data_IF_406346988990
#
_entry.id   IF_406346988990
#
_cell.length_a   1.000
_cell.length_b   1.000
_cell.length_c   1.000
_cell.angle_alpha   90.00
_cell.angle_beta   90.00
_cell.angle_gamma   90.00
#
_symmetry.space_group_name_H-M   'P 1'
#
loop_
_entity.id
_entity.type
_entity.pdbx_description
1 polymer ?
#
# COMPACT_ATOMS: atom_id res chain seq x y z
N UNK A 1 -50.65 42.12 23.77
CA UNK A 1 -51.70 41.34 23.04
C UNK A 1 -50.78 39.95 23.04
N UNK A 2 -51.39 38.52 23.64
CA UNK A 2 -51.93 37.95 22.46
C UNK A 2 -51.80 37.59 20.92
N UNK A 3 -51.53 36.08 20.93
CA UNK A 3 -52.34 34.82 21.73
C UNK A 3 -51.44 33.53 21.23
N UNK A 4 -51.56 32.64 21.54
CA UNK A 4 -51.57 31.15 21.62
C UNK A 4 -50.85 30.56 20.64
N UNK A 5 -51.08 29.30 20.02
CA UNK A 5 -51.54 27.73 20.32
C UNK A 5 -50.73 26.85 20.13
N UNK A 6 -51.30 25.72 20.77
CA UNK A 6 -51.31 24.48 21.06
C UNK A 6 -51.33 23.44 19.48
N UNK A 7 -50.90 22.69 20.01
CA UNK A 7 -51.62 21.03 19.35
C UNK A 7 -50.30 20.02 20.35
N UNK A 8 -50.83 19.12 20.62
CA UNK A 8 -51.72 17.96 21.07
C UNK A 8 -51.35 16.78 20.45
N UNK A 9 -51.45 15.65 21.16
CA UNK A 9 -51.15 14.34 20.72
C UNK A 9 -52.01 13.53 19.79
N UNK A 10 -51.97 12.15 19.38
CA UNK A 10 -52.56 11.03 19.61
C UNK A 10 -51.42 9.73 19.32
N UNK A 11 -50.98 8.67 19.42
CA UNK A 11 -51.80 7.33 19.76
C UNK A 11 -51.02 6.42 18.43
N UNK A 12 -50.23 5.32 18.53
CA UNK A 12 -50.93 4.14 19.48
C UNK A 12 -51.17 3.22 18.14
N UNK A 13 -50.67 1.40 18.06
CA UNK A 13 -50.60 0.94 17.10
C UNK A 13 -49.81 -0.05 17.26
N UNK A 14 -49.94 -1.39 18.39
CA UNK A 14 -49.64 -2.36 18.25
C UNK A 14 -49.86 -3.77 17.51
N UNK A 15 -49.13 -4.62 17.56
CA UNK A 15 -48.94 -5.87 17.18
C UNK A 15 -48.78 -5.85 16.12
N UNK A 16 -47.94 -7.40 15.10
CA UNK A 16 -48.19 -8.96 15.77
C UNK A 16 -47.34 -9.88 14.59
N UNK A 17 -47.01 -11.13 15.53
CA UNK A 17 -45.86 -11.72 14.64
C UNK A 17 -46.23 -12.79 13.57
N UNK A 18 -45.35 -13.03 12.96
CA UNK A 18 -45.03 -14.59 12.33
C UNK A 18 -43.42 -14.93 12.17
N UNK A 19 -43.90 -16.04 12.84
CA UNK A 19 -42.49 -17.44 12.44
C UNK A 19 -42.75 -18.40 11.42
N UNK A 20 -42.07 -18.82 10.68
CA UNK A 20 -41.80 -19.94 9.85
C UNK A 20 -40.14 -20.14 9.41
N UNK A 21 -40.40 -21.60 10.21
CA UNK A 21 -39.44 -22.74 9.87
C UNK A 21 -39.81 -23.31 8.46
N UNK A 22 -38.14 -23.47 7.71
CA UNK A 22 -38.26 -25.21 7.35
C UNK A 22 -37.15 -25.61 6.39
N UNK A 23 -36.49 -26.32 7.27
CA UNK A 23 -35.77 -27.46 6.91
C UNK A 23 -36.94 -28.28 6.34
N UNK A 24 -35.66 -29.09 4.85
CA UNK A 24 -35.91 -30.28 4.69
C UNK A 24 -34.82 -30.97 4.18
N UNK A 25 -34.29 -31.90 4.73
CA UNK A 25 -33.52 -33.35 4.13
C UNK A 25 -33.79 -33.88 3.06
N UNK A 26 -33.50 -35.14 2.63
CA UNK A 26 -32.35 -35.95 3.04
C UNK A 26 -31.90 -36.48 1.37
N UNK A 27 -30.69 -37.60 1.50
CA UNK A 27 -30.56 -38.75 0.68
C UNK A 27 -29.76 -38.60 -0.43
N UNK A 28 -28.51 -38.88 -0.69
CA UNK A 28 -27.68 -40.14 -1.23
C UNK A 28 -27.98 -40.40 -2.26
N UNK A 29 -26.71 -40.47 -3.11
CA UNK A 29 -26.37 -42.10 -3.34
C UNK A 29 -25.11 -41.90 -4.04
N UNK A 30 -24.15 -43.03 -3.91
CA UNK A 30 -23.00 -43.92 -3.95
C UNK A 30 -23.06 -43.88 -5.67
N UNK A 31 -21.59 -43.83 -6.24
CA UNK A 31 -21.08 -44.76 -7.19
C UNK A 31 -19.50 -44.44 -7.37
N UNK A 32 -18.51 -45.41 -6.63
CA UNK A 32 -17.59 -45.66 -6.87
C UNK A 32 -17.39 -46.23 -8.45
N UNK A 33 -16.61 -45.79 -8.95
CA UNK A 33 -15.10 -47.14 -10.16
C UNK A 33 -14.94 -46.14 -11.04
N UNK A 34 -13.67 -47.11 -11.75
CA UNK A 34 -12.68 -47.01 -12.56
C UNK A 34 -12.01 -45.82 -12.85
N UNK A 35 -10.82 -46.14 -12.83
CA UNK A 35 -9.50 -46.47 -13.41
C UNK A 35 -9.00 -45.10 -15.11
N UNK A 36 -8.14 -44.58 -14.27
CA UNK A 36 -7.58 -43.82 -15.70
C UNK A 36 -6.02 -43.96 -15.65
N UNK A 37 -5.29 -44.90 -15.71
CA UNK A 37 -4.30 -45.09 -15.88
C UNK A 37 -3.61 -44.42 -16.96
N UNK A 38 -3.25 -43.30 -16.77
CA UNK A 38 -2.34 -42.42 -17.73
C UNK A 38 -0.97 -42.27 -17.52
N UNK A 39 0.04 -43.75 -17.63
CA UNK A 39 1.66 -43.37 -17.84
C UNK A 39 1.98 -42.80 -19.21
N UNK A 40 2.34 -41.69 -19.35
CA UNK A 40 2.74 -41.15 -20.66
C UNK A 40 4.25 -42.23 -21.31
N UNK A 41 4.26 -42.66 -22.51
CA UNK A 41 4.85 -43.35 -23.56
C UNK A 41 6.38 -42.22 -23.54
N UNK A 42 7.36 -43.08 -23.18
CA UNK A 42 8.71 -42.55 -23.39
C UNK A 42 8.96 -42.67 -24.52
N UNK A 43 9.32 -41.58 -25.46
CA UNK A 43 9.96 -41.14 -26.76
C UNK A 43 11.60 -40.98 -26.31
N UNK A 44 12.48 -41.22 -27.12
CA UNK A 44 13.82 -41.00 -27.06
C UNK A 44 14.27 -39.38 -27.68
N UNK A 45 14.75 -38.58 -26.75
CA UNK A 45 15.23 -37.49 -26.68
C UNK A 45 16.48 -37.57 -27.70
N UNK A 46 16.13 -36.87 -28.70
CA UNK A 46 17.27 -36.05 -30.00
C UNK A 46 17.62 -35.45 -29.01
N UNK A 47 19.52 -35.19 -29.07
CA UNK A 47 20.75 -34.21 -28.81
C UNK A 47 20.49 -33.50 -29.94
N UNK A 48 19.45 -32.77 -30.01
CA UNK A 48 19.76 -31.47 -31.27
C UNK A 48 18.89 -30.13 -31.04
N UNK A 49 19.39 -29.39 -30.07
CA UNK A 49 19.19 -28.08 -30.20
C UNK A 49 20.21 -27.46 -29.78
N UNK A 50 20.68 -27.27 -30.42
CA UNK A 50 21.86 -26.10 -30.33
C UNK A 50 21.37 -24.55 -30.43
N UNK A 51 21.68 -23.82 -29.55
CA UNK A 51 22.02 -22.59 -29.71
C UNK A 51 20.94 -21.16 -30.12
N UNK A 52 20.29 -21.09 -29.28
CA UNK A 52 19.53 -19.99 -29.45
C UNK A 52 20.23 -18.77 -27.82
N UNK A 53 20.54 -17.65 -28.86
CA UNK A 53 21.13 -16.81 -27.61
C UNK A 53 20.23 -16.54 -26.64
N UNK A 54 21.12 -16.28 -25.12
CA UNK A 54 19.75 -16.04 -24.00
C UNK A 54 18.94 -14.87 -24.58
N UNK A 55 17.76 -15.08 -24.89
CA UNK A 55 16.47 -14.40 -25.06
C UNK A 55 17.13 -13.48 -24.04
N UNK A 56 17.19 -12.16 -24.66
CA UNK A 56 17.29 -10.56 -23.50
C UNK A 56 15.57 -10.97 -23.17
N UNK A 57 15.27 -11.38 -22.31
CA UNK A 57 14.46 -11.35 -21.54
C UNK A 57 13.89 -9.44 -20.84
N UNK A 58 13.21 -9.02 -21.03
CA UNK A 58 13.14 -7.57 -21.32
C UNK A 58 12.80 -7.73 -19.52
N UNK A 59 14.31 -7.58 -18.95
CA UNK A 59 14.18 -7.23 -17.62
C UNK A 59 13.17 -5.90 -17.30
N UNK A 60 11.76 -6.49 -16.77
CA UNK A 60 10.94 -6.02 -16.40
C UNK A 60 11.21 -4.24 -15.69
N UNK A 61 11.49 -3.84 -15.97
CA UNK A 61 12.17 -3.11 -15.53
C UNK A 61 12.22 -1.38 -14.47
N UNK A 62 10.60 -2.16 -14.19
CA UNK A 62 9.88 -1.06 -13.16
C UNK A 62 9.40 -1.94 -11.76
N UNK A 63 10.75 -1.84 -11.24
CA UNK A 63 11.19 -2.43 -9.76
C UNK A 63 11.40 -0.42 -8.91
N UNK A 64 12.24 -0.04 -9.53
CA UNK A 64 12.20 1.39 -8.93
C UNK A 64 11.02 2.53 -9.29
N UNK A 65 10.81 2.96 -7.97
CA UNK A 65 9.75 4.28 -8.12
C UNK A 65 10.50 5.52 -7.82
N UNK A 66 10.07 6.87 -7.55
CA UNK A 66 10.40 7.91 -6.95
C UNK A 66 8.87 8.74 -6.20
N UNK A 67 9.03 9.12 -5.27
CA UNK A 67 7.76 9.49 -4.86
C UNK A 67 8.38 11.28 -4.14
N UNK A 68 7.43 12.23 -4.07
CA UNK A 68 7.72 13.04 -3.29
C UNK A 68 7.39 13.17 -1.43
N UNK A 69 8.26 13.34 -0.71
CA UNK A 69 8.09 13.84 0.61
C UNK A 69 8.83 15.10 1.36
N UNK A 70 7.69 15.34 2.27
CA UNK A 70 8.35 16.38 2.63
C UNK A 70 9.11 16.60 3.71
N UNK A 71 9.39 17.57 3.76
CA UNK A 71 11.24 17.29 4.83
C UNK A 71 11.13 16.93 6.44
N UNK A 72 9.81 17.29 6.94
CA UNK A 72 9.24 17.39 8.27
C UNK A 72 8.73 15.94 8.32
N UNK A 73 8.58 14.87 7.11
CA UNK A 73 8.12 13.48 6.86
C UNK A 73 9.69 12.74 7.03
N UNK A 74 10.26 13.06 6.32
CA UNK A 74 11.69 12.63 6.34
C UNK A 74 12.34 12.64 7.16
N UNK A 75 12.47 13.78 7.86
CA UNK A 75 13.02 13.74 9.56
C UNK A 75 12.02 12.97 10.11
N UNK A 76 11.47 12.48 10.32
CA UNK A 76 10.21 11.50 11.45
C UNK A 76 10.78 10.02 11.08
N UNK A 77 10.94 10.11 9.83
CA UNK A 77 11.63 8.56 8.92
C UNK A 77 13.15 8.30 9.97
N UNK A 78 13.88 9.42 9.75
CA UNK A 78 15.27 9.44 9.96
C UNK A 78 15.47 9.38 11.64
N UNK A 79 14.10 9.84 12.24
CA UNK A 79 14.14 9.92 13.83
C UNK A 79 13.53 8.39 14.53
N UNK A 80 13.13 7.69 13.24
CA UNK A 80 12.67 6.26 13.55
C UNK A 80 10.85 6.90 14.24
N UNK A 81 10.47 8.02 14.53
CA UNK A 81 9.10 8.53 14.67
C UNK A 81 8.05 8.38 13.46
N UNK A 82 8.35 7.84 12.71
CA UNK A 82 7.65 7.27 11.54
C UNK A 82 8.36 6.03 11.15
N UNK A 83 7.31 4.97 11.05
CA UNK A 83 7.82 3.79 10.74
C UNK A 83 6.92 3.13 9.28
N UNK A 84 5.97 4.27 8.90
CA UNK A 84 5.32 3.56 7.97
C UNK A 84 5.00 5.07 6.37
N UNK A 85 4.94 4.40 5.50
CA UNK A 85 4.68 5.64 4.69
C UNK A 85 2.70 5.66 4.03
N UNK A 86 2.01 6.70 4.08
CA UNK A 86 0.76 6.06 4.36
C UNK A 86 -0.03 6.70 3.18
N UNK A 87 -0.42 5.96 2.25
CA UNK A 87 -1.22 6.80 0.52
C UNK A 87 -2.27 6.08 0.68
N UNK A 88 -3.29 6.98 -0.24
CA UNK A 88 -4.77 6.64 -0.50
C UNK A 88 -4.75 5.95 -2.07
N UNK A 89 -3.38 5.24 -2.17
CA UNK A 89 -3.49 3.95 -3.15
C UNK A 89 -2.22 2.97 -2.43
N UNK A 90 -1.92 1.93 -3.18
CA UNK A 90 -0.96 0.87 -2.77
C UNK A 90 0.51 1.81 -3.51
N UNK A 91 1.62 1.26 -3.37
CA UNK A 91 2.47 1.77 -3.67
C UNK A 91 3.41 1.03 -5.22
N UNK A 92 3.72 1.12 -5.69
CA UNK A 92 3.58 0.35 -7.16
C UNK A 92 4.61 -0.70 -6.90
N UNK A 93 5.74 -0.51 -6.30
CA UNK A 93 7.03 -1.50 -5.81
C UNK A 93 7.65 -1.70 -4.30
N UNK A 94 8.54 -2.54 -4.16
CA UNK A 94 9.05 -1.97 -2.69
C UNK A 94 10.33 -1.50 -3.15
N UNK A 95 10.81 -1.11 -4.08
CA UNK A 95 11.86 -0.20 -4.57
C UNK A 95 11.69 1.33 -4.76
N UNK A 96 11.68 2.22 -3.35
CA UNK A 96 11.01 3.56 -3.11
C UNK A 96 12.80 4.42 -2.93
N UNK A 97 12.39 5.60 -4.62
CA UNK A 97 13.74 6.50 -4.03
C UNK A 97 12.07 7.78 -3.40
N UNK A 98 13.28 8.50 -2.15
CA UNK A 98 12.63 9.74 -1.79
C UNK A 98 13.07 11.37 -2.64
N UNK A 99 12.26 11.71 -3.19
CA UNK A 99 12.51 13.05 -3.43
C UNK A 99 12.16 13.93 -2.25
N UNK A 100 13.14 14.54 -1.58
CA UNK A 100 12.10 15.37 -0.90
C UNK A 100 12.31 16.74 -1.39
N UNK A 101 10.36 17.18 -0.83
CA UNK A 101 10.76 18.59 -1.66
C UNK A 101 10.91 19.93 -0.87
N UNK A 102 10.53 20.72 -1.32
CA UNK A 102 11.35 22.05 -0.46
C UNK A 102 11.28 22.09 0.73
N UNK A 103 12.75 22.38 1.48
CA UNK A 103 13.68 23.65 0.89
C UNK A 103 14.96 22.54 -0.27
N UNK A 104 14.79 21.16 -0.12
CA UNK A 104 15.78 20.52 -0.45
C UNK A 104 15.59 20.26 -1.55
N UNK A 105 14.46 19.84 -2.39
CA UNK A 105 13.75 19.65 -3.80
C UNK A 105 14.49 18.61 -4.35
N UNK A 106 15.60 17.73 -4.15
CA UNK A 106 16.07 16.40 -4.74
C UNK A 106 16.02 15.22 -4.01
N UNK A 107 16.43 14.50 -4.83
CA UNK A 107 16.13 12.80 -4.24
C UNK A 107 17.25 12.32 -3.85
N UNK A 108 17.30 12.34 -2.27
CA UNK A 108 18.40 12.09 -0.94
C UNK A 108 18.80 10.77 -0.24
N UNK A 109 17.37 9.91 -0.79
CA UNK A 109 17.30 9.10 0.25
C UNK A 109 16.47 7.75 -0.81
N UNK A 110 16.87 6.80 -0.47
CA UNK A 110 16.49 5.23 -0.83
C UNK A 110 15.88 4.18 0.30
N UNK A 111 14.43 4.11 0.40
CA UNK A 111 14.34 3.30 0.93
C UNK A 111 13.48 1.57 0.12
N UNK A 112 13.05 0.70 1.32
CA UNK A 112 13.01 -0.59 0.56
C UNK A 112 11.42 -0.77 2.08
N UNK A 113 10.35 -0.91 0.61
CA UNK A 113 8.91 -1.04 1.68
C UNK A 113 8.61 -2.48 2.12
N UNK A 114 8.01 -2.57 2.64
CA UNK A 114 6.63 -3.81 2.86
C UNK A 114 5.81 -3.27 1.91
N UNK A 115 4.81 -4.71 1.69
CA UNK A 115 3.89 -4.39 0.58
C UNK A 115 2.28 -3.85 2.11
N UNK A 116 1.97 -3.32 1.36
CA UNK A 116 1.02 -2.10 1.97
C UNK A 116 -0.34 -3.28 2.90
N UNK A 117 -0.56 -2.82 3.92
CA UNK A 117 -1.55 -3.18 4.87
C UNK A 117 -2.98 -2.08 4.70
N UNK A 118 -3.95 -2.57 5.73
CA UNK A 118 -5.03 -1.68 5.59
C UNK A 118 -5.29 -1.00 7.64
N UNK A 119 -6.63 -0.08 7.42
CA UNK A 119 -6.84 -0.25 8.86
C UNK A 119 -6.54 -1.54 9.43
N UNK A 120 -5.96 -1.32 10.63
CA UNK A 120 -6.21 -2.59 11.75
C UNK A 120 -5.17 -3.48 11.61
N UNK A 121 -4.50 -3.33 10.48
CA UNK A 121 -3.39 -4.08 10.07
C UNK A 121 -2.07 -3.81 10.59
N UNK A 122 -1.87 -2.81 11.17
CA UNK A 122 -0.60 -2.21 11.68
C UNK A 122 -0.49 -3.14 13.21
N UNK A 123 0.36 -4.10 13.61
CA UNK A 123 0.89 -4.50 14.50
C UNK A 123 0.27 -3.27 16.00
N UNK A 124 0.36 -4.05 17.32
CA UNK A 124 -0.24 -3.70 18.67
C UNK A 124 0.95 -2.55 19.28
N UNK A 125 2.09 -3.55 19.28
CA UNK A 125 3.58 -2.85 19.67
C UNK A 125 3.80 -1.72 18.94
N UNK A 126 3.23 -1.56 17.59
CA UNK A 126 4.12 -0.32 16.51
C UNK A 126 2.71 0.42 16.78
N UNK A 127 1.77 0.79 17.27
CA UNK A 127 0.65 1.75 17.33
C UNK A 127 0.59 2.70 18.29
N UNK A 128 2.19 2.82 19.35
CA UNK A 128 2.44 3.67 20.23
C UNK A 128 2.84 4.74 18.89
N UNK A 129 3.49 4.53 18.11
CA UNK A 129 4.32 5.37 17.16
C UNK A 129 3.31 6.74 16.51
N UNK A 130 3.94 7.67 16.07
CA UNK A 130 3.25 8.92 15.44
C UNK A 130 2.15 8.30 14.16
N UNK A 131 0.91 8.40 14.05
CA UNK A 131 0.10 7.71 13.01
C UNK A 131 -0.47 6.84 13.00
N UNK A 132 0.32 5.92 13.22
CA UNK A 132 0.05 4.30 13.52
C UNK A 132 -1.33 4.08 14.17
N UNK A 133 -1.63 4.39 15.33
CA UNK A 133 -3.13 4.13 15.61
C UNK A 133 -4.02 5.06 15.37
N UNK A 134 -3.72 5.82 14.50
CA UNK A 134 -4.73 6.75 13.75
C UNK A 134 -5.14 5.93 12.62
N UNK A 135 -4.48 5.70 11.69
CA UNK A 135 -4.39 4.77 10.93
C UNK A 135 -5.39 3.55 11.36
N UNK A 136 -4.75 2.78 12.38
CA UNK A 136 -5.53 1.34 12.54
C UNK A 136 -7.53 2.04 13.15
N UNK A 137 -7.07 3.47 13.82
CA UNK A 137 -8.88 3.07 13.74
C UNK A 137 -9.38 3.96 12.55
N UNK A 138 -9.15 4.02 11.67
CA UNK A 138 -9.45 4.29 10.51
C UNK A 138 -9.87 5.98 10.09
N UNK A 139 -9.00 6.66 10.79
CA UNK A 139 -8.62 8.37 11.10
C UNK A 139 -7.93 8.34 9.64
N UNK A 140 -8.56 9.17 8.92
CA UNK A 140 -7.93 9.85 7.55
C UNK A 140 -6.87 11.26 8.89
N UNK A 141 -5.52 11.24 7.94
CA UNK A 141 -4.65 12.50 8.44
C UNK A 141 -5.34 14.31 8.26
N UNK A 142 -6.76 14.17 8.56
CA UNK A 142 -7.15 15.41 8.80
C UNK A 142 -8.40 15.38 9.74
N UNK A 143 -8.75 14.03 9.80
CA UNK A 143 -10.27 14.16 10.58
C UNK A 143 -10.40 13.97 12.27
N UNK A 144 -10.57 15.12 13.08
CA UNK A 144 -10.95 14.73 14.56
C UNK A 144 -11.87 13.91 14.21
N UNK A 145 -12.79 13.24 14.94
CA UNK A 145 -13.80 13.11 15.17
C UNK A 145 -14.50 13.92 15.83
N UNK A 146 -15.53 14.68 14.79
CA UNK A 146 -16.69 15.20 15.36
C UNK A 146 -17.32 14.38 16.28
N UNK A 147 -17.44 14.37 17.57
CA UNK A 147 -17.97 13.89 18.21
C UNK A 147 -19.77 13.49 18.18
N UNK A 148 -20.23 14.34 17.47
CA UNK A 148 -21.34 14.07 16.99
C UNK A 148 -21.92 13.84 15.85
N UNK A 149 -20.89 13.05 14.86
CA UNK A 149 -21.33 12.43 13.98
C UNK A 149 -21.70 10.73 13.62
N UNK A 150 -22.90 10.65 14.08
CA UNK A 150 -23.62 9.45 13.84
C UNK A 150 -23.84 8.61 12.75
N UNK A 151 -22.87 9.07 11.41
CA UNK A 151 -23.01 8.55 10.55
C UNK A 151 -22.15 7.32 10.52
N UNK A 152 -22.07 6.26 10.12
CA UNK A 152 -21.02 5.55 9.69
C UNK A 152 -19.76 6.23 8.93
N UNK A 153 -18.72 6.28 9.66
CA UNK A 153 -17.53 6.70 8.83
C UNK A 153 -17.36 5.43 7.10
N UNK A 154 -17.10 6.17 6.34
CA UNK A 154 -17.03 5.72 5.02
C UNK A 154 -15.71 5.51 5.24
N UNK A 155 -15.56 3.73 4.26
CA UNK A 155 -14.08 3.38 4.86
C UNK A 155 -13.21 3.71 3.75
N UNK A 156 -12.50 4.26 4.31
CA UNK A 156 -11.17 5.20 3.89
C UNK A 156 -10.21 4.62 3.62
N UNK A 157 -10.59 4.06 1.70
CA UNK A 157 -9.26 3.59 0.73
C UNK A 157 -7.63 3.75 1.17
N UNK A 158 -7.28 3.93 2.27
CA UNK A 158 -5.74 3.90 2.93
C UNK A 158 -5.12 2.57 2.78
N UNK A 159 -3.84 2.83 2.82
CA UNK A 159 -2.68 1.87 2.82
C UNK A 159 -1.81 2.36 3.53
N UNK A 160 -1.15 1.69 4.61
CA UNK A 160 0.21 2.26 5.22
C UNK A 160 1.88 1.00 4.61
N UNK A 161 2.78 1.60 4.55
CA UNK A 161 3.84 0.59 3.89
C UNK A 161 4.60 0.85 4.61
N UNK A 162 5.28 -0.39 5.49
CA UNK A 162 6.02 -0.34 6.28
C UNK A 162 7.93 -0.10 5.52
N UNK A 163 8.11 1.05 6.50
CA UNK A 163 9.69 1.40 6.23
C UNK A 163 10.16 0.40 6.34
N UNK A 164 11.11 -0.60 6.16
CA UNK A 164 11.90 -1.77 6.59
C UNK A 164 13.74 -0.86 6.71
N UNK A 165 13.99 -0.61 5.43
CA UNK A 165 14.89 0.17 5.05
C UNK A 165 15.61 1.54 5.24
N UNK A 166 16.42 2.43 5.11
CA UNK A 166 16.62 3.51 4.71
C UNK A 166 17.87 3.58 4.51
N UNK A 167 18.44 3.79 3.04
CA UNK A 167 19.72 4.32 2.69
C UNK A 167 19.50 5.94 2.16
N UNK A 168 21.15 6.89 2.54
CA UNK A 168 21.03 7.79 2.46
C UNK A 168 22.22 7.64 0.94
N UNK A 169 21.91 8.29 -0.22
CA UNK A 169 22.59 8.90 -1.10
C UNK A 169 23.89 10.09 -0.22
N UNK A 170 25.53 9.74 -1.27
CA UNK A 170 26.11 10.68 -0.73
C UNK A 170 26.12 12.03 -1.35
N UNK A 171 25.69 11.49 -2.49
CA UNK A 171 25.52 13.31 -3.35
C UNK A 171 23.93 13.57 -3.50
N UNK A 172 22.96 14.41 -3.01
CA UNK A 172 21.34 14.74 -3.70
C UNK A 172 21.86 14.81 -4.68
N UNK A 173 20.56 14.03 -5.77
CA UNK A 173 20.07 14.74 -7.13
C UNK A 173 18.91 15.59 -7.14
N UNK A 174 19.45 16.75 -7.56
CA UNK A 174 18.41 18.30 -7.87
C UNK A 174 17.54 17.73 -8.71
N UNK A 175 16.20 18.06 -8.62
CA UNK A 175 15.62 18.23 -9.48
C UNK A 175 15.63 18.53 -10.51
N UNK A 176 16.14 19.54 -10.72
CA UNK A 176 16.84 20.05 -12.45
C UNK A 176 17.47 18.74 -12.71
N UNK A 177 18.42 17.94 -12.08
CA UNK A 177 19.81 17.31 -12.46
C UNK A 177 18.64 15.55 -13.27
N UNK A 178 17.65 15.86 -12.60
CA UNK A 178 16.83 14.44 -12.60
C UNK A 178 16.16 14.81 -13.86
N UNK A 179 15.51 15.90 -14.44
CA UNK A 179 15.19 16.25 -15.56
C UNK A 179 15.73 16.05 -16.86
N UNK A 180 17.05 16.89 -16.84
CA UNK A 180 17.98 17.08 -17.26
C UNK A 180 18.76 15.59 -17.92
N UNK A 181 18.95 14.75 -16.80
CA UNK A 181 19.17 13.27 -17.83
C UNK A 181 18.10 12.58 -18.26
N UNK A 182 16.55 12.74 -18.26
CA UNK A 182 15.48 12.53 -18.62
C UNK A 182 15.22 10.74 -17.53
N UNK A 183 15.14 11.23 -16.81
CA UNK A 183 14.58 10.51 -15.79
C UNK A 183 13.55 10.02 -14.83
N UNK A 184 13.19 11.56 -14.77
CA UNK A 184 11.49 11.77 -14.41
C UNK A 184 11.21 13.35 -15.25
N UNK A 185 10.04 13.81 -15.13
CA UNK A 185 9.45 14.84 -15.98
C UNK A 185 9.21 15.95 -15.43
N UNK A 186 10.07 15.71 -13.95
CA UNK A 186 8.99 17.05 -12.55
C UNK A 186 9.00 16.52 -11.33
N UNK A 187 8.53 16.78 -10.30
CA UNK A 187 8.47 16.44 -9.29
C UNK A 187 6.64 15.32 -9.22
N UNK A 188 7.19 14.10 -8.48
CA UNK A 188 5.88 13.49 -8.64
C UNK A 188 4.97 13.25 -7.65
N UNK A 189 3.65 13.71 -8.26
CA UNK A 189 2.58 14.36 -7.67
C UNK A 189 2.09 12.64 -7.32
N UNK A 190 1.77 11.62 -8.05
CA UNK A 190 1.68 10.24 -7.30
C UNK A 190 3.37 9.38 -7.31
N UNK A 191 3.43 9.15 -7.76
CA UNK A 191 5.31 8.80 -8.26
C UNK A 191 5.37 8.71 -9.87
N UNK A 192 6.94 8.45 -9.82
CA UNK A 192 7.24 8.07 -11.38
C UNK A 192 8.36 6.77 -11.59
N UNK A 193 8.09 5.92 -12.48
CA UNK A 193 9.39 5.13 -12.43
C UNK A 193 10.81 5.19 -12.88
N UNK A 194 11.18 4.86 -12.12
CA UNK A 194 13.16 4.70 -12.45
C UNK A 194 13.44 3.90 -13.14
N UNK A 195 14.29 3.74 -13.91
CA UNK A 195 14.99 2.74 -15.27
C UNK A 195 16.08 2.33 -14.17
N UNK A 196 16.01 0.55 -13.63
CA UNK A 196 17.11 0.25 -13.19
C UNK A 196 18.67 0.32 -13.84
N UNK A 197 18.90 0.53 -15.23
CA UNK A 197 19.77 1.00 -15.82
C UNK A 197 20.47 2.46 -15.74
N UNK A 198 19.30 3.23 -15.57
CA UNK A 198 19.73 4.71 -15.11
C UNK A 198 20.36 4.62 -13.89
N UNK A 199 20.17 4.23 -12.61
CA UNK A 199 20.16 4.23 -11.30
C UNK A 199 21.22 3.62 -10.94
N UNK A 200 21.87 2.23 -11.49
CA UNK A 200 22.08 1.86 -11.38
C UNK A 200 23.95 2.08 -10.31
N UNK A 201 24.40 3.26 -10.85
CA UNK A 201 25.83 3.76 -10.40
C UNK A 201 25.86 4.89 -9.05
N UNK A 202 24.40 5.13 -9.36
CA UNK A 202 23.75 6.19 -8.19
C UNK A 202 23.22 5.23 -6.96
N UNK A 203 22.46 3.88 -6.88
CA UNK A 203 22.76 2.63 -5.85
C UNK A 203 24.27 2.43 -5.77
N UNK A 204 25.48 2.77 -6.32
CA UNK A 204 26.84 2.31 -5.16
C UNK A 204 26.52 3.22 -4.52
N UNK A 205 26.34 4.38 -4.44
CA UNK A 205 26.78 5.63 -3.86
C UNK A 205 25.92 5.91 -2.62
N UNK A 206 25.10 4.71 -2.44
CA UNK A 206 24.13 4.39 -1.12
C UNK A 206 25.20 4.07 0.33
N UNK A 207 24.40 4.94 1.37
CA UNK A 207 24.87 4.41 3.00
C UNK A 207 23.93 3.97 2.98
N UNK A 208 24.10 2.72 4.78
CA UNK A 208 22.50 2.79 5.06
C UNK A 208 22.59 3.73 6.23
N UNK A 209 21.14 4.03 6.64
CA UNK A 209 21.13 5.06 7.82
C UNK A 209 20.58 3.70 8.95
N UNK A 210 21.25 4.02 9.88
CA UNK A 210 20.85 3.45 11.01
C UNK A 210 19.08 4.24 11.63
N UNK A 211 18.26 3.67 11.21
CA UNK A 211 17.33 3.80 11.78
C UNK A 211 16.93 3.56 14.16
N UNK A 212 16.71 4.99 14.59
CA UNK A 212 16.29 3.91 16.08
C UNK A 212 15.46 3.47 15.76
N UNK A 213 15.40 2.06 16.53
CA UNK A 213 13.82 1.41 16.89
C UNK A 213 13.69 1.41 17.93
#
# INVERSE_FOLDING_TARGET
>A
MMQSRKRKASSAGEVDAARTINANSDDADIHEDDENSNTPPTAPIDQSYSLLPPSKSKLSSKSHFVISIYTRHVESILAGTKTYEFRKYPLPARDMWIYETAPVSAIRYYAVIAAPCRPGEIPEDQLHIERNRQFNDGLSGTSVPDKASKKPRKEVNWYAHRILEVWKLKEAMSLKALVEKGWIGGAPQKYAWLDIAKISDVKAELSRVEIPT
#
